data_IF_697515210157
#
_entry.id   IF_697515210157
#
_cell.length_a   1.000
_cell.length_b   1.000
_cell.length_c   1.000
_cell.angle_alpha   90.00
_cell.angle_beta   90.00
_cell.angle_gamma   90.00
#
_symmetry.space_group_name_H-M   'P 1'
#
loop_
_entity.id
_entity.type
_entity.pdbx_description
1 polymer ?
#
# COMPACT_ATOMS: atom_id res chain seq x y z
N UNK A 1 -27.71 -8.10 -18.14
CA UNK A 1 -27.24 -8.91 -17.26
C UNK A 1 -25.68 -9.65 -16.93
N UNK A 2 -25.49 -10.56 -17.87
CA UNK A 2 -23.81 -11.11 -17.88
C UNK A 2 -22.88 -10.01 -18.40
N UNK A 3 -23.16 -9.33 -18.81
CA UNK A 3 -21.92 -7.79 -19.73
C UNK A 3 -21.86 -7.20 -18.48
N UNK A 4 -23.07 -6.86 -17.69
CA UNK A 4 -22.44 -5.72 -16.47
C UNK A 4 -21.69 -6.80 -15.32
N UNK A 5 -21.98 -8.13 -15.05
CA UNK A 5 -21.74 -8.97 -14.21
C UNK A 5 -19.61 -8.86 -14.72
N UNK A 6 -19.68 -9.11 -15.67
CA UNK A 6 -18.48 -9.67 -16.43
C UNK A 6 -17.71 -7.78 -16.13
N UNK A 7 -18.33 -7.15 -16.67
CA UNK A 7 -17.05 -5.64 -16.20
C UNK A 7 -17.31 -5.69 -14.87
N UNK A 8 -18.17 -5.16 -14.07
CA UNK A 8 -18.44 -4.93 -12.51
C UNK A 8 -17.02 -6.07 -12.21
N UNK A 9 -16.84 -7.72 -12.45
CA UNK A 9 -15.78 -8.05 -12.04
C UNK A 9 -14.84 -7.75 -12.41
N UNK A 10 -14.10 -7.48 -13.98
CA UNK A 10 -13.02 -6.88 -14.02
C UNK A 10 -12.91 -5.61 -13.42
N UNK A 11 -13.71 -4.53 -13.20
CA UNK A 11 -13.28 -3.44 -12.81
C UNK A 11 -12.89 -3.41 -11.24
N UNK A 12 -13.48 -4.22 -10.65
CA UNK A 12 -13.15 -4.00 -9.09
C UNK A 12 -11.93 -4.76 -8.94
N UNK A 13 -11.47 -5.74 -9.68
CA UNK A 13 -10.11 -6.30 -9.52
C UNK A 13 -8.90 -4.70 -9.23
N UNK A 14 -9.26 -4.09 -10.18
CA UNK A 14 -8.11 -2.86 -10.44
C UNK A 14 -7.80 -2.07 -8.68
N UNK A 15 -9.19 -2.37 -8.27
CA UNK A 15 -8.74 -2.02 -6.43
C UNK A 15 -7.72 -2.40 -6.19
N UNK A 16 -6.59 -1.51 -5.83
CA UNK A 16 -4.96 -2.56 -5.23
C UNK A 16 -4.66 -1.40 -4.61
N UNK A 17 -3.57 -1.77 -3.71
CA UNK A 17 -2.46 -0.88 -3.29
C UNK A 17 -1.27 0.08 -3.99
N UNK A 18 -1.40 0.97 -4.04
CA UNK A 18 -0.54 2.14 -5.02
C UNK A 18 0.71 2.05 -4.16
N UNK A 19 1.41 2.15 -5.67
CA UNK A 19 2.79 2.10 -5.13
C UNK A 19 3.26 3.30 -5.20
N UNK A 20 2.83 4.12 -5.97
CA UNK A 20 3.18 5.57 -6.08
C UNK A 20 1.76 6.38 -5.64
N UNK A 21 2.05 8.00 -5.61
CA UNK A 21 0.62 8.74 -5.34
C UNK A 21 0.36 9.16 -6.85
N UNK A 22 0.76 8.75 -8.02
CA UNK A 22 -0.30 8.56 -9.03
C UNK A 22 -0.83 7.63 -9.24
N UNK A 23 -0.42 6.75 -8.65
CA UNK A 23 -1.48 5.54 -8.76
C UNK A 23 -2.54 5.84 -8.14
N UNK A 24 -3.17 6.63 -7.15
CA UNK A 24 -4.18 7.00 -6.48
C UNK A 24 -5.06 7.44 -7.60
N UNK A 25 -4.78 8.27 -8.26
CA UNK A 25 -5.69 8.61 -9.41
C UNK A 25 -6.62 7.43 -10.51
N UNK A 26 -5.96 6.26 -10.44
CA UNK A 26 -6.62 4.88 -11.14
C UNK A 26 -7.83 5.28 -10.20
N UNK A 27 -7.85 5.28 -8.76
CA UNK A 27 -8.82 4.88 -8.22
C UNK A 27 -10.41 5.88 -8.93
N UNK A 28 -10.50 6.50 -9.19
CA UNK A 28 -11.23 7.95 -9.47
C UNK A 28 -11.71 7.21 -10.86
N UNK A 29 -10.65 6.42 -11.69
CA UNK A 29 -10.77 5.88 -12.92
C UNK A 29 -12.05 4.95 -12.60
N UNK A 30 -11.77 3.98 -11.74
CA UNK A 30 -12.01 2.82 -11.07
C UNK A 30 -14.21 2.82 -10.76
N UNK A 31 -13.99 4.52 -9.81
CA UNK A 31 -15.62 4.80 -9.23
C UNK A 31 -16.18 5.06 -10.61
N UNK A 32 -15.61 6.06 -11.59
CA UNK A 32 -16.12 6.30 -12.65
C UNK A 32 -16.44 4.89 -13.25
N UNK A 33 -16.26 4.30 -14.04
CA UNK A 33 -16.38 2.64 -14.40
C UNK A 33 -17.76 2.23 -13.25
N UNK A 34 -17.50 2.11 -12.31
CA UNK A 34 -19.10 1.56 -11.01
C UNK A 34 -20.07 2.20 -11.82
N UNK A 35 -19.57 3.43 -11.63
CA UNK A 35 -20.74 4.50 -11.79
C UNK A 35 -21.71 3.79 -13.17
N UNK A 36 -21.59 3.64 -13.90
CA UNK A 36 -22.41 2.89 -14.98
C UNK A 36 -23.21 1.57 -14.72
N UNK A 37 -22.86 0.88 -13.65
CA UNK A 37 -23.25 -0.46 -13.21
C UNK A 37 -23.80 -0.38 -11.62
N UNK A 38 -23.88 0.18 -10.74
CA UNK A 38 -24.19 0.44 -9.68
C UNK A 38 -25.04 1.63 -9.54
N UNK A 39 -26.73 1.11 -9.16
CA UNK A 39 -27.20 2.58 -8.84
C UNK A 39 -27.18 3.60 -7.92
N UNK A 40 -26.88 2.77 -7.10
CA UNK A 40 -26.82 3.79 -5.69
C UNK A 40 -25.26 4.20 -5.59
N UNK A 41 -25.69 5.79 -6.43
CA UNK A 41 -23.82 6.19 -6.57
C UNK A 41 -23.53 6.87 -5.12
N UNK A 42 -24.61 7.31 -3.95
CA UNK A 42 -24.30 8.04 -3.01
C UNK A 42 -23.55 7.33 -2.11
N UNK A 43 -23.78 6.36 -1.94
CA UNK A 43 -22.78 4.94 -1.32
C UNK A 43 -21.63 4.49 -1.89
N UNK A 44 -21.82 4.57 -3.27
CA UNK A 44 -20.61 4.30 -3.40
C UNK A 44 -19.58 5.31 -3.85
N UNK A 45 -19.77 6.54 -3.95
CA UNK A 45 -19.09 7.74 -3.61
C UNK A 45 -18.13 7.66 -2.41
N UNK A 46 -19.12 7.04 -1.08
CA UNK A 46 -18.59 7.47 0.26
C UNK A 46 -17.55 6.58 0.21
N UNK A 47 -17.82 5.17 0.03
CA UNK A 47 -17.10 4.29 0.00
C UNK A 47 -15.20 4.30 -0.71
N UNK A 48 -15.74 4.63 -1.81
CA UNK A 48 -14.16 5.75 -2.58
C UNK A 48 -14.47 7.03 -1.90
N UNK A 49 -14.48 8.17 -0.90
CA UNK A 49 -13.98 9.01 -0.79
C UNK A 49 -13.23 8.06 0.81
N UNK A 50 -13.31 6.96 1.42
CA UNK A 50 -12.75 6.60 2.26
C UNK A 50 -11.80 5.80 2.26
N UNK A 51 -11.81 5.04 0.75
CA UNK A 51 -10.84 4.02 0.25
C UNK A 51 -9.67 5.40 -0.19
N UNK A 52 -9.60 6.05 -0.75
CA UNK A 52 -8.83 7.28 -1.45
C UNK A 52 -8.10 7.67 -0.28
N UNK A 53 -8.86 8.08 0.81
CA UNK A 53 -8.27 8.44 2.52
C UNK A 53 -7.31 7.51 2.92
N UNK A 54 -7.42 6.10 2.86
CA UNK A 54 -6.99 4.72 3.88
C UNK A 54 -5.61 4.64 2.65
N UNK A 55 -6.21 4.92 1.07
CA UNK A 55 -5.00 5.01 -0.02
C UNK A 55 -3.96 5.97 0.16
N UNK A 56 -3.89 6.76 0.78
CA UNK A 56 -3.35 7.82 1.35
C UNK A 56 -2.38 7.46 2.27
N UNK A 57 -3.22 6.94 3.85
CA UNK A 57 -2.73 6.93 4.69
C UNK A 57 -1.44 5.72 4.51
N UNK A 58 -2.12 4.68 3.67
CA UNK A 58 -0.59 3.49 3.14
C UNK A 58 0.16 4.07 2.53
N UNK A 59 0.03 5.25 1.74
CA UNK A 59 1.67 5.54 1.26
C UNK A 59 2.36 6.31 2.43
N UNK A 60 1.85 7.31 3.18
CA UNK A 60 2.59 7.92 4.46
C UNK A 60 2.52 6.58 5.04
N UNK A 61 2.16 5.85 6.19
CA UNK A 61 2.46 4.95 6.50
C UNK A 61 4.09 3.82 5.79
N UNK A 62 3.94 3.62 4.62
CA UNK A 62 5.29 3.12 4.25
C UNK A 62 6.63 4.26 4.32
N UNK A 63 5.91 5.13 4.20
CA UNK A 63 7.29 5.90 4.11
C UNK A 63 7.55 6.11 4.99
N UNK A 64 7.12 6.51 6.51
CA UNK A 64 7.41 6.66 7.73
C UNK A 64 7.95 4.98 8.30
N UNK A 65 7.35 3.99 8.32
CA UNK A 65 7.98 2.36 8.35
C UNK A 65 9.63 2.74 8.01
N UNK A 66 9.71 3.18 6.23
CA UNK A 66 11.14 2.58 6.07
C UNK A 66 12.07 4.15 6.65
N UNK A 67 11.27 5.23 6.80
CA UNK A 67 12.56 6.19 8.09
C UNK A 67 12.81 5.88 9.04
N UNK A 68 11.45 4.87 9.82
CA UNK A 68 11.75 4.68 11.11
C UNK A 68 12.74 3.09 11.30
N UNK A 69 12.85 2.48 10.15
CA UNK A 69 13.85 1.57 10.20
C UNK A 69 15.21 1.92 9.82
N UNK A 70 15.16 2.84 9.40
CA UNK A 70 16.69 3.81 9.07
C UNK A 70 17.11 4.23 9.68
N UNK A 71 16.46 5.16 10.64
CA UNK A 71 16.86 5.35 11.65
C UNK A 71 17.23 4.76 13.18
N UNK A 72 16.34 3.63 13.28
CA UNK A 72 16.60 2.24 13.89
C UNK A 72 17.97 1.47 13.60
N UNK A 73 18.10 1.72 12.52
CA UNK A 73 19.57 0.69 12.11
C UNK A 73 21.08 1.53 12.12
N UNK A 74 20.46 3.11 11.75
CA UNK A 74 21.71 4.21 11.51
C UNK A 74 22.56 4.22 12.98
N UNK A 75 22.30 3.98 13.98
CA UNK A 75 23.10 4.09 15.08
C UNK A 75 23.95 2.70 15.00
N UNK A 76 23.49 1.35 14.89
CA UNK A 76 23.89 0.21 14.58
C UNK A 76 24.85 0.15 13.75
N UNK A 77 24.36 0.62 12.51
CA UNK A 77 25.94 0.67 11.45
C UNK A 77 26.95 1.50 11.71
N UNK A 78 26.21 2.82 12.60
CA UNK A 78 27.86 3.69 12.84
C UNK A 78 28.88 2.93 14.38
N UNK A 79 27.87 2.05 15.00
CA UNK A 79 28.96 1.45 15.72
C UNK A 79 29.96 0.10 14.86
N UNK A 80 29.22 -0.49 14.23
CA UNK A 80 30.00 -1.60 13.60
C UNK A 80 30.75 -0.70 12.49
N UNK A 81 30.90 0.81 11.78
CA UNK A 81 31.61 1.10 11.06
C UNK A 81 32.98 1.77 11.45
N UNK A 82 32.39 2.38 13.15
CA UNK A 82 33.87 2.30 14.20
C UNK A 82 34.54 1.21 14.41
N UNK A 83 34.05 0.03 14.61
CA UNK A 83 34.76 -0.89 15.09
C UNK A 83 35.83 -1.71 13.79
N UNK A 84 35.60 -1.57 13.13
CA UNK A 84 35.98 -2.06 11.81
C UNK A 84 36.97 -1.29 11.08
N UNK A 85 36.93 0.27 11.55
CA UNK A 85 37.69 0.88 11.13
C UNK A 85 38.95 1.07 12.00
N UNK A 86 38.80 0.64 13.73
CA UNK A 86 39.48 0.45 14.32
C UNK A 86 40.45 -0.84 13.82
N UNK A 87 40.08 -1.91 13.53
CA UNK A 87 40.48 -3.12 12.89
C UNK A 87 41.08 -3.41 11.72
N UNK A 88 40.63 -2.32 10.67
CA UNK A 88 41.88 -1.96 9.75
C UNK A 88 42.21 -0.72 8.66
N UNK A 89 42.24 -0.12 10.21
CA UNK A 89 42.88 0.94 9.96
C UNK A 89 42.44 2.52 9.38
N UNK A 90 41.43 1.83 8.47
CA UNK A 90 40.79 2.93 7.80
C UNK A 90 39.45 3.04 7.94
N UNK A 91 38.45 4.34 7.64
CA UNK A 91 37.15 4.45 7.44
C UNK A 91 36.33 3.60 6.94
N UNK A 92 35.72 2.20 7.17
CA UNK A 92 34.85 1.64 6.22
C UNK A 92 33.48 2.17 6.76
N UNK A 93 32.44 2.62 5.53
CA UNK A 93 31.29 3.34 5.11
C UNK A 93 30.22 2.12 4.94
N UNK A 94 29.30 2.13 5.47
CA UNK A 94 28.41 0.65 5.49
C UNK A 94 27.20 1.51 4.60
N UNK A 95 26.44 1.06 3.47
CA UNK A 95 25.37 1.16 3.09
C UNK A 95 23.87 0.46 4.18
N UNK A 96 23.37 0.89 4.88
CA UNK A 96 21.91 0.60 5.28
C UNK A 96 20.96 -0.65 4.46
N UNK A 97 21.39 -0.45 3.10
CA UNK A 97 20.73 -1.04 2.06
C UNK A 97 21.17 -2.30 1.61
N UNK A 98 22.57 -2.28 2.00
CA UNK A 98 23.62 -3.68 1.90
C UNK A 98 23.45 -4.71 3.56
N UNK A 99 22.65 -4.38 4.33
CA UNK A 99 22.62 -5.08 5.55
C UNK A 99 21.65 -6.14 5.18
N UNK A 100 21.97 -7.45 5.52
CA UNK A 100 20.74 -8.34 5.06
C UNK A 100 19.72 -8.10 6.40
N UNK A 101 20.13 -7.85 7.92
CA UNK A 101 19.08 -7.53 9.14
C UNK A 101 18.69 -6.45 8.68
N UNK A 102 18.75 -5.10 7.63
CA UNK A 102 17.31 -4.49 7.23
C UNK A 102 16.67 -4.39 6.56
N UNK A 103 17.34 -5.62 5.20
CA UNK A 103 16.60 -5.93 4.18
C UNK A 103 15.88 -7.02 4.68
N UNK A 104 15.77 -7.81 5.36
CA UNK A 104 15.03 -8.96 6.30
C UNK A 104 13.86 -8.01 6.92
N UNK A 105 14.40 -7.05 8.37
CA UNK A 105 13.10 -6.43 9.04
C UNK A 105 12.07 -5.64 8.09
N UNK A 106 12.70 -4.54 7.16
CA UNK A 106 11.86 -4.25 6.36
C UNK A 106 10.97 -5.16 5.16
N UNK A 107 11.50 -5.84 4.73
CA UNK A 107 10.56 -6.80 4.07
C UNK A 107 9.13 -7.39 4.62
N UNK A 108 9.90 -7.53 6.40
CA UNK A 108 8.90 -8.19 7.18
C UNK A 108 7.70 -7.12 7.81
N UNK A 109 8.20 -6.08 8.27
CA UNK A 109 7.41 -5.08 8.36
C UNK A 109 6.45 -4.67 7.21
N UNK A 110 7.24 -4.00 6.01
CA UNK A 110 6.34 -4.17 4.80
C UNK A 110 5.42 -5.21 4.50
N UNK A 111 4.96 -6.30 4.29
CA UNK A 111 4.60 -7.25 4.21
C UNK A 111 3.43 -7.14 4.93
N UNK A 112 3.82 -7.35 6.30
CA UNK A 112 2.60 -6.87 7.86
C UNK A 112 1.34 -5.59 7.51
N UNK A 113 2.56 -4.58 6.66
CA UNK A 113 2.06 -3.25 6.12
C UNK A 113 0.58 -3.77 4.87
N UNK A 114 1.28 -4.15 4.43
CA UNK A 114 0.45 -4.85 2.84
C UNK A 114 -0.56 -5.51 3.41
N UNK A 115 -0.50 -6.12 3.99
CA UNK A 115 -1.68 -7.53 4.57
C UNK A 115 -2.50 -6.77 4.99
N UNK A 116 -2.71 -5.77 6.01
CA UNK A 116 -3.23 -4.90 7.03
C UNK A 116 -4.25 -4.28 5.81
N UNK A 117 -3.53 -3.55 4.94
CA UNK A 117 -4.20 -2.29 4.32
C UNK A 117 -5.02 -3.39 3.32
N UNK A 118 -4.67 -4.67 2.77
CA UNK A 118 -5.04 -5.22 1.52
C UNK A 118 -6.59 -5.75 2.68
N UNK A 119 -6.31 -6.46 3.92
CA UNK A 119 -7.56 -6.41 4.06
C UNK A 119 -8.76 -5.54 4.37
N UNK A 120 -8.67 -4.58 4.24
CA UNK A 120 -9.57 -3.30 3.79
C UNK A 120 -9.91 -2.98 2.59
N UNK A 121 -8.90 -3.27 1.97
CA UNK A 121 -9.68 -3.22 0.47
C UNK A 121 -10.85 -4.33 0.13
N UNK A 122 -10.31 -5.67 0.92
CA UNK A 122 -11.14 -6.72 0.27
C UNK A 122 -12.59 -6.25 0.88
N UNK A 123 -12.37 -5.73 2.28
CA UNK A 123 -13.86 -5.11 2.49
C UNK A 123 -14.22 -4.37 1.83
N UNK A 124 -13.94 -3.48 1.30
CA UNK A 124 -14.11 -2.18 0.06
C UNK A 124 -15.11 -3.00 -0.89
N UNK A 125 -14.32 -3.63 -1.40
CA UNK A 125 -14.32 -5.07 -2.70
C UNK A 125 -15.75 -5.87 -2.34
N UNK A 126 -15.83 -6.35 -1.60
CA UNK A 126 -17.24 -7.11 -1.13
C UNK A 126 -18.55 -5.64 -0.62
N UNK A 127 -18.15 -4.75 0.04
CA UNK A 127 -19.21 -3.90 0.18
C UNK A 127 -19.83 -3.57 -1.38
N UNK A 128 -18.89 -2.98 -2.35
CA UNK A 128 -19.10 -2.38 -3.82
C UNK A 128 -19.86 -4.07 -4.57
N UNK A 129 -19.42 -5.01 -4.24
CA UNK A 129 -20.13 -5.82 -4.81
C UNK A 129 -22.04 -5.98 -4.30
N UNK A 130 -22.02 -6.12 -2.85
CA UNK A 130 -23.27 -5.57 -2.43
C UNK A 130 -23.83 -5.08 -3.16
N UNK A 131 -23.50 -3.63 -3.08
CA UNK A 131 -23.92 -2.47 -3.97
C UNK A 131 -24.37 -2.70 -5.54
N UNK A 132 -23.50 -3.59 -6.16
CA UNK A 132 -23.75 -3.95 -7.72
C UNK A 132 -24.94 -4.78 -7.19
N UNK A 133 -25.10 -6.17 -6.70
CA UNK A 133 -25.80 -7.00 -6.93
C UNK A 133 -27.55 -6.45 -6.38
N UNK A 134 -27.38 -5.21 -5.32
CA UNK A 134 -29.08 -4.74 -4.85
C UNK A 134 -28.99 -3.84 -6.46
N UNK A 135 -28.36 -3.54 -7.17
CA UNK A 135 -28.69 -2.74 -8.36
C UNK A 135 -29.11 -3.57 -9.75
N UNK A 136 -28.96 -4.66 -9.69
CA UNK A 136 -29.65 -5.93 -10.82
C UNK A 136 -31.18 -5.85 -10.77
#
# INVERSE_FOLDING_TARGET
RWVKEGFFQVIVTQITLPTTETDLSRLATVETGLSAVIKDSSSMKYLFEQAHQLLKQYLENRRHLIEQLRTAFADRMRKREEELARQFGHAVKLDPAQDPEFAGALQQHMGRLQQQYEGVLEQLRGELNRLFQESL
#
